data_IF_448273320619
#
_entry.id   IF_448273320619
#
_cell.length_a   1.000
_cell.length_b   1.000
_cell.length_c   1.000
_cell.angle_alpha   90.00
_cell.angle_beta   90.00
_cell.angle_gamma   90.00
#
_symmetry.space_group_name_H-M   'P 1'
#
loop_
_entity.id
_entity.type
_entity.pdbx_description
1 polymer ?
#
# COMPACT_ATOMS: atom_id res chain seq x y z
N UNK A 1 21.03 -18.25 -3.74
CA UNK A 1 21.65 -17.21 -3.13
C UNK A 1 20.81 -15.46 -3.32
N UNK A 2 20.53 -15.31 -2.31
CA UNK A 2 19.19 -14.61 -1.78
C UNK A 2 20.44 -13.11 -2.22
N UNK A 3 19.95 -12.15 -2.92
CA UNK A 3 20.43 -10.84 -3.20
C UNK A 3 19.65 -10.11 -2.77
N UNK A 4 20.19 -9.47 -1.49
CA UNK A 4 19.26 -8.27 -0.71
C UNK A 4 19.75 -7.24 -1.05
N UNK A 5 18.94 -6.59 -1.87
CA UNK A 5 19.49 -5.14 -2.49
C UNK A 5 18.34 -4.31 -1.29
N UNK A 6 19.20 -3.34 -0.78
CA UNK A 6 18.51 -2.32 -0.23
C UNK A 6 18.47 -0.98 -0.93
N UNK A 7 17.09 -0.95 -1.36
CA UNK A 7 16.87 0.63 -2.00
C UNK A 7 17.24 2.03 -0.79
N UNK A 8 17.88 3.10 -1.40
CA UNK A 8 17.71 4.13 -0.35
C UNK A 8 17.25 5.46 -1.15
N UNK A 9 16.89 6.42 -0.56
CA UNK A 9 16.26 7.82 -1.12
C UNK A 9 17.40 8.02 -2.36
N UNK A 10 18.81 8.03 -2.15
CA UNK A 10 20.03 7.96 -2.54
C UNK A 10 20.07 8.07 -4.15
N UNK A 11 19.72 5.93 -4.19
CA UNK A 11 19.42 5.50 -5.67
C UNK A 11 18.06 5.92 -6.71
N UNK A 12 16.87 6.75 -6.14
CA UNK A 12 15.88 7.16 -6.76
C UNK A 12 16.52 8.71 -6.92
N UNK A 13 16.92 9.83 -6.67
CA UNK A 13 17.22 11.09 -6.67
C UNK A 13 16.86 11.78 -8.17
N UNK A 14 17.52 10.74 -8.66
CA UNK A 14 17.78 10.87 -10.31
C UNK A 14 16.71 10.06 -11.38
N UNK A 15 15.63 9.38 -10.51
CA UNK A 15 14.69 8.68 -11.37
C UNK A 15 14.13 8.99 -12.37
N UNK A 16 13.86 8.40 -13.15
CA UNK A 16 13.51 8.80 -14.85
C UNK A 16 11.76 9.39 -14.62
N UNK A 17 11.35 10.43 -15.17
CA UNK A 17 9.80 10.92 -15.22
C UNK A 17 9.16 9.32 -15.14
N UNK A 18 7.52 9.42 -14.78
CA UNK A 18 6.83 8.12 -15.42
C UNK A 18 6.68 8.14 -16.85
N UNK A 19 6.93 7.15 -17.12
CA UNK A 19 5.99 6.78 -18.66
C UNK A 19 4.93 7.49 -19.23
N UNK A 20 4.41 8.25 -20.08
CA UNK A 20 3.12 8.90 -20.01
C UNK A 20 1.81 7.42 -20.07
N UNK A 21 2.09 6.25 -20.33
CA UNK A 21 1.50 5.14 -20.47
C UNK A 21 0.78 4.73 -18.69
N UNK A 22 1.52 5.17 -17.93
CA UNK A 22 1.81 4.79 -16.65
C UNK A 22 1.01 5.80 -16.13
N UNK A 23 1.01 7.02 -16.59
CA UNK A 23 0.26 7.85 -15.70
C UNK A 23 -1.25 7.38 -16.46
N UNK A 24 -1.03 7.23 -17.26
CA UNK A 24 -2.61 7.28 -18.00
C UNK A 24 -3.27 5.65 -17.18
N UNK A 25 -2.62 5.08 -17.16
CA UNK A 25 -2.84 3.50 -16.33
C UNK A 25 -3.01 3.60 -14.78
N UNK A 26 -1.98 3.88 -14.50
CA UNK A 26 -1.50 3.92 -12.44
C UNK A 26 -1.66 4.83 -11.95
N UNK A 27 -2.17 6.58 -12.60
CA UNK A 27 -2.45 7.69 -11.60
C UNK A 27 -4.00 8.14 -11.79
N UNK A 28 -4.90 7.25 -12.24
CA UNK A 28 -6.14 7.52 -12.68
C UNK A 28 -6.98 7.46 -11.37
N UNK A 29 -8.09 7.71 -11.39
CA UNK A 29 -9.26 7.07 -10.48
C UNK A 29 -10.27 6.26 -10.96
N UNK A 30 -9.80 5.14 -11.39
CA UNK A 30 -10.50 3.97 -11.80
C UNK A 30 -11.07 2.43 -10.79
N UNK A 31 -10.09 2.52 -8.88
CA UNK A 31 -10.92 1.83 -8.64
C UNK A 31 -11.81 2.28 -7.47
N UNK A 32 -12.48 3.29 -8.03
CA UNK A 32 -13.74 4.29 -6.55
C UNK A 32 -12.69 4.78 -5.76
N UNK A 33 -11.66 5.48 -5.83
CA UNK A 33 -10.42 5.73 -4.81
C UNK A 33 -10.97 6.87 -4.02
N UNK A 34 -12.32 7.27 -4.53
CA UNK A 34 -12.65 9.03 -4.17
C UNK A 34 -11.43 10.01 -4.18
N UNK A 35 -10.55 9.45 -5.05
CA UNK A 35 -10.00 10.89 -5.50
C UNK A 35 -9.78 12.83 -5.36
N UNK A 36 -10.86 12.67 -6.11
CA UNK A 36 -12.00 14.22 -5.73
C UNK A 36 -12.75 14.67 -4.76
N UNK A 37 -12.46 13.82 -3.25
CA UNK A 37 -12.85 14.19 -2.44
C UNK A 37 -11.81 15.15 -1.48
N UNK A 38 -12.24 15.75 -0.72
CA UNK A 38 -11.79 17.16 -0.42
C UNK A 38 -10.67 16.24 1.06
N UNK A 39 -11.19 15.47 1.75
CA UNK A 39 -10.50 14.57 3.13
C UNK A 39 -9.22 13.91 2.60
N UNK A 40 -9.52 13.32 1.08
CA UNK A 40 -8.54 12.34 0.06
C UNK A 40 -7.68 13.63 -0.23
N UNK A 41 -7.58 14.81 -0.89
CA UNK A 41 -7.02 15.06 -1.14
C UNK A 41 -6.20 15.94 0.14
N UNK A 42 -6.13 16.34 1.02
CA UNK A 42 -5.74 16.46 2.11
C UNK A 42 -5.09 15.94 2.81
N UNK A 43 -5.85 14.77 2.86
CA UNK A 43 -4.63 13.83 3.81
C UNK A 43 -3.56 13.25 2.51
N UNK A 44 -3.29 13.41 1.66
CA UNK A 44 -2.46 13.21 0.50
C UNK A 44 -1.56 14.31 0.69
N UNK A 45 -1.71 15.67 0.43
CA UNK A 45 -1.02 16.54 1.30
C UNK A 45 -0.35 16.51 2.21
N UNK A 46 -1.02 16.02 3.43
CA UNK A 46 -0.68 16.25 4.87
C UNK A 46 0.50 14.98 5.15
N UNK A 47 0.08 13.47 4.29
CA UNK A 47 1.05 12.85 4.27
C UNK A 47 2.59 12.76 3.50
N UNK A 48 2.45 13.62 2.40
CA UNK A 48 3.95 14.10 2.11
C UNK A 48 4.53 15.65 2.67
N UNK A 49 3.61 16.51 2.33
CA UNK A 49 4.14 18.01 2.84
C UNK A 49 4.87 18.12 1.62
N UNK A 50 5.99 18.74 2.35
CA UNK A 50 6.95 19.14 1.10
C UNK A 50 8.18 18.24 0.14
N UNK A 51 8.13 16.73 0.78
CA UNK A 51 9.09 15.81 0.21
C UNK A 51 9.19 15.64 -0.77
N UNK A 52 10.04 15.65 -2.12
CA UNK A 52 9.87 15.20 -3.32
C UNK A 52 10.90 14.29 -3.60
N UNK A 53 11.92 13.68 -2.80
CA UNK A 53 11.66 12.07 -3.20
C UNK A 53 10.78 10.81 -3.11
N UNK A 54 10.71 10.59 -4.27
CA UNK A 54 9.88 9.11 -4.29
C UNK A 54 9.73 8.25 -3.15
N UNK A 55 10.77 7.88 -2.92
CA UNK A 55 10.58 6.84 -2.07
C UNK A 55 10.77 7.04 -0.11
N UNK A 56 11.01 8.46 0.14
CA UNK A 56 10.69 9.24 1.16
C UNK A 56 9.04 9.93 1.05
N UNK A 57 8.44 10.03 0.00
CA UNK A 57 7.10 9.92 -0.10
C UNK A 57 6.53 8.91 0.35
N UNK A 58 6.65 8.01 -0.11
CA UNK A 58 5.76 6.30 -0.23
C UNK A 58 6.53 6.18 1.56
N UNK A 59 7.33 6.32 2.11
CA UNK A 59 7.49 5.79 3.38
C UNK A 59 6.65 6.89 4.75
N UNK A 60 6.23 8.12 4.32
CA UNK A 60 5.70 9.34 4.61
C UNK A 60 4.09 8.47 4.55
N UNK A 61 3.56 8.45 3.25
CA UNK A 61 2.20 8.08 2.63
C UNK A 61 2.29 6.79 3.45
N UNK A 62 3.00 5.80 3.11
CA UNK A 62 2.63 4.63 4.55
C UNK A 62 2.49 4.81 5.88
N UNK A 63 3.72 5.44 6.32
CA UNK A 63 3.58 5.70 8.13
C UNK A 63 1.81 6.62 8.47
N UNK A 64 1.86 7.84 7.61
CA UNK A 64 0.25 8.55 7.22
C UNK A 64 -0.77 7.60 7.64
N UNK A 65 -0.75 6.84 6.81
CA UNK A 65 -1.80 5.65 6.82
C UNK A 65 -2.19 4.81 8.01
N UNK A 66 -0.51 4.19 8.17
CA UNK A 66 -0.82 3.01 9.28
C UNK A 66 -1.11 4.14 10.85
N UNK A 67 -0.50 5.35 11.01
CA UNK A 67 -1.05 6.03 11.96
C UNK A 67 -1.84 6.49 12.37
N UNK A 68 -2.63 6.85 11.19
CA UNK A 68 -4.34 7.15 11.05
C UNK A 68 -5.73 6.17 11.02
N UNK A 69 -5.12 4.80 10.41
CA UNK A 69 -5.94 4.06 10.52
C UNK A 69 -5.57 2.57 12.06
N UNK A 70 -6.40 2.74 12.25
CA UNK A 70 -6.48 0.76 13.18
C UNK A 70 -7.24 -0.09 12.09
N UNK A 71 -6.80 -1.49 12.56
CA UNK A 71 -7.19 -2.42 11.84
C UNK A 71 -8.77 -3.00 12.09
N UNK A 72 -9.38 -3.32 11.47
CA UNK A 72 -10.85 -3.79 11.49
C UNK A 72 -11.46 -4.56 10.64
N UNK A 73 -12.12 -5.50 10.55
CA UNK A 73 -13.13 -6.07 9.36
C UNK A 73 -14.63 -5.54 9.63
N UNK A 74 -14.53 -4.85 8.16
CA UNK A 74 -16.13 -4.35 8.14
C UNK A 74 -16.62 -5.62 6.92
N UNK A 75 -17.92 -5.65 6.82
CA UNK A 75 -18.93 -6.97 5.82
C UNK A 75 -18.65 -6.51 4.22
N UNK A 76 -18.14 -4.90 4.36
CA UNK A 76 -17.62 -4.78 2.79
C UNK A 76 -17.09 -3.80 2.91
N UNK A 77 -16.38 -3.39 2.04
CA UNK A 77 -15.11 -2.63 1.44
C UNK A 77 -15.56 -0.92 1.39
N UNK A 78 -15.41 -0.23 1.84
CA UNK A 78 -15.64 1.27 1.91
C UNK A 78 -14.77 1.96 1.00
N UNK A 79 -15.13 3.33 0.52
CA UNK A 79 -14.03 4.29 -0.14
C UNK A 79 -13.14 5.34 0.48
N UNK A 80 -12.11 5.10 0.48
CA UNK A 80 -11.06 6.12 1.19
C UNK A 80 -11.20 7.22 2.03
N UNK A 81 -12.74 7.88 1.22
CA UNK A 81 -13.09 9.23 2.46
C UNK A 81 -13.84 8.62 3.45
N UNK A 82 -14.57 7.89 3.16
CA UNK A 82 -15.10 7.31 4.49
C UNK A 82 -14.62 6.26 5.24
N UNK A 83 -13.30 5.61 4.89
CA UNK A 83 -12.03 4.89 5.51
C UNK A 83 -11.61 6.05 6.31
N UNK A 84 -11.47 6.97 6.08
CA UNK A 84 -10.49 8.19 6.45
C UNK A 84 -11.36 8.56 7.36
N UNK A 85 -12.36 9.15 7.06
CA UNK A 85 -13.06 9.39 8.42
C UNK A 85 -13.44 8.48 9.38
N UNK A 86 -13.77 7.53 9.68
CA UNK A 86 -13.85 6.57 10.38
C UNK A 86 -12.43 5.98 11.05
N UNK A 87 -11.47 6.05 10.54
CA UNK A 87 -10.12 5.81 11.22
C UNK A 87 -9.70 3.75 11.45
N UNK A 88 -10.84 3.24 11.05
CA UNK A 88 -10.58 1.69 10.65
C UNK A 88 -10.62 1.19 9.16
N UNK A 89 -9.67 -0.01 8.95
CA UNK A 89 -10.00 -0.42 7.85
C UNK A 89 -9.55 -2.45 7.50
N UNK A 90 -10.16 -2.82 7.04
CA UNK A 90 -9.59 -3.91 6.19
C UNK A 90 -8.16 -3.61 6.09
N UNK A 91 -7.73 -5.34 5.32
CA UNK A 91 -6.17 -5.02 4.34
C UNK A 91 -6.39 -4.30 3.07
N UNK A 92 -7.91 -4.67 2.47
CA UNK A 92 -8.69 -3.59 1.34
C UNK A 92 -9.09 -2.65 1.26
N UNK A 93 -9.24 -2.19 2.30
CA UNK A 93 -9.54 -0.66 2.91
C UNK A 93 -7.76 0.22 2.67
N UNK A 94 -7.31 -0.75 3.84
CA UNK A 94 -5.84 0.03 3.87
C UNK A 94 -4.85 0.37 2.69
N UNK A 95 -5.15 -0.68 1.72
CA UNK A 95 -4.89 -0.62 0.00
C UNK A 95 -5.79 0.55 -0.65
N UNK A 96 -6.75 0.51 -0.19
CA UNK A 96 -7.07 1.88 -1.49
C UNK A 96 -6.83 3.20 -0.68
N UNK A 97 -6.52 3.29 0.26
CA UNK A 97 -6.13 4.50 0.92
C UNK A 97 -4.92 5.22 0.30
N UNK A 98 -4.01 4.36 0.71
CA UNK A 98 -2.91 4.14 -0.06
C UNK A 98 -2.41 4.27 -1.23
N UNK A 99 -3.75 3.38 -2.26
CA UNK A 99 -3.25 3.54 -3.62
C UNK A 99 -4.06 5.30 -3.95
N UNK A 100 -4.77 5.79 -3.47
CA UNK A 100 -5.43 7.02 -3.84
C UNK A 100 -4.70 7.99 -3.10
N UNK A 101 -3.49 8.45 -1.75
CA UNK A 101 -2.73 9.11 -1.60
C UNK A 101 -1.56 9.01 -2.44
N UNK A 102 -1.06 7.52 -3.01
CA UNK A 102 0.44 7.72 -3.78
C UNK A 102 -0.53 8.54 -5.40
N UNK A 103 -1.47 7.74 -5.81
CA UNK A 103 -1.75 8.11 -7.39
C UNK A 103 -2.12 10.10 -7.32
N UNK A 104 -2.29 10.30 -6.11
CA UNK A 104 -2.62 11.74 -6.00
C UNK A 104 -0.95 12.59 -5.75
N UNK A 105 0.10 12.11 -5.34
CA UNK A 105 0.90 12.32 -5.54
C UNK A 105 2.25 11.96 -6.53
N UNK A 106 1.65 11.45 -7.90
CA UNK A 106 2.41 11.23 -8.74
C UNK A 106 3.17 9.75 -8.73
N UNK A 107 2.48 9.10 -7.71
CA UNK A 107 3.29 7.60 -7.52
C UNK A 107 2.72 6.36 -8.34
N UNK A 108 3.02 6.30 -9.17
CA UNK A 108 2.29 4.67 -9.86
C UNK A 108 2.31 3.69 -9.03
N UNK A 109 0.93 3.16 -8.96
CA UNK A 109 0.66 1.98 -7.75
C UNK A 109 -0.32 0.78 -7.98
N UNK A 110 -0.81 0.08 -8.03
CA UNK A 110 -0.98 -1.55 -8.49
C UNK A 110 -1.56 -2.11 -7.12
N UNK A 111 -2.67 -2.90 -7.21
CA UNK A 111 -3.06 -3.90 -6.01
C UNK A 111 -2.82 -4.99 -6.31
N UNK A 112 -2.51 -5.79 -5.59
CA UNK A 112 -1.78 -7.28 -5.55
C UNK A 112 -2.36 -7.83 -4.41
N UNK A 113 -2.99 -9.21 -4.94
CA UNK A 113 -3.87 -10.01 -3.94
C UNK A 113 -3.08 -11.18 -4.09
N UNK A 114 -3.52 -12.13 -3.10
CA UNK A 114 -3.10 -13.98 -2.86
C UNK A 114 -3.75 -14.14 -1.60
N UNK A 115 -3.99 -15.69 -1.62
CA UNK A 115 -4.90 -16.46 -0.87
C UNK A 115 -3.47 -16.97 0.20
N UNK A 116 -3.70 -16.85 1.41
CA UNK A 116 -3.47 -17.57 2.64
C UNK A 116 -3.39 -18.89 2.44
N UNK A 117 -2.52 -19.79 2.55
CA UNK A 117 -2.14 -21.31 2.24
C UNK A 117 -2.25 -21.62 3.81
N UNK A 118 -2.75 -23.14 4.48
CA UNK A 118 -2.37 -23.05 5.77
C UNK A 118 -0.64 -23.95 5.54
N UNK A 119 -0.14 -23.97 6.71
CA UNK A 119 1.13 -24.60 6.33
C UNK A 119 1.01 -25.58 6.03
N UNK A 120 2.68 -25.45 5.07
CA UNK A 120 2.69 -27.00 4.29
C UNK A 120 2.61 -28.64 4.35
N UNK A 121 2.60 -28.94 5.79
CA UNK A 121 2.07 -30.12 6.17
C UNK A 121 1.39 -30.62 6.29
N UNK A 122 0.36 -29.59 6.32
CA UNK A 122 -1.26 -29.47 6.25
C UNK A 122 -1.99 -30.23 4.97
N UNK A 123 -1.26 -29.72 3.76
CA UNK A 123 -1.57 -29.72 2.16
C UNK A 123 -1.78 -31.03 1.75
N UNK A 124 -0.81 -32.07 2.34
CA UNK A 124 -0.88 -32.60 1.42
C UNK A 124 -1.93 -33.94 0.87
N UNK A 125 -2.42 -33.57 -0.31
CA UNK A 125 -3.38 -34.44 -1.40
C UNK A 125 -4.94 -33.98 -1.16
N UNK A 126 -5.34 -32.37 0.04
CA UNK A 126 -6.86 -31.72 0.39
C UNK A 126 -6.22 -30.99 -0.96
N UNK A 127 -7.90 -30.86 -1.37
CA UNK A 127 -8.09 -29.21 -2.36
C UNK A 127 -8.06 -28.08 -1.38
N UNK A 128 -7.15 -27.29 -1.80
CA UNK A 128 -7.12 -26.00 -0.80
C UNK A 128 -7.93 -25.13 -0.89
N UNK A 129 -8.82 -25.08 0.31
CA UNK A 129 -10.28 -23.97 -0.10
C UNK A 129 -9.64 -22.94 1.44
N UNK A 130 -8.95 -21.94 0.57
CA UNK A 130 -8.42 -20.53 0.79
C UNK A 130 -9.72 -19.60 1.82
N UNK A 131 -9.06 -20.23 3.06
CA UNK A 131 -10.24 -19.21 4.34
C UNK A 131 -9.83 -17.77 4.09
N UNK A 132 -8.79 -17.42 3.41
CA UNK A 132 -8.12 -15.86 3.92
C UNK A 132 -7.37 -15.42 2.87
N UNK A 133 -8.40 -14.10 2.00
CA UNK A 133 -7.46 -13.40 1.15
C UNK A 133 -6.64 -12.42 1.78
N UNK A 134 -5.20 -12.25 1.30
CA UNK A 134 -4.68 -10.58 1.34
C UNK A 134 -4.53 -10.07 0.54
N UNK A 135 -4.25 -8.62 0.59
CA UNK A 135 -3.65 -7.92 -0.54
C UNK A 135 -3.19 -6.97 0.04
N UNK A 136 -2.47 -6.37 -0.93
CA UNK A 136 -0.88 -5.48 -0.41
C UNK A 136 -0.91 -4.62 -1.46
N UNK A 137 0.04 -3.65 -1.87
CA UNK A 137 0.52 -3.31 -3.16
C UNK A 137 1.62 -3.03 -3.81
N UNK A 138 1.78 -2.83 -5.29
CA UNK A 138 2.99 -2.72 -5.62
C UNK A 138 3.11 -1.01 -5.76
N UNK A 139 4.43 -0.17 -5.49
CA UNK A 139 4.63 1.17 -6.54
C UNK A 139 5.54 0.68 -7.19
N UNK A 140 6.00 1.77 -8.23
CA UNK A 140 6.69 1.92 -9.31
C UNK A 140 7.74 2.39 -9.11
N UNK A 141 8.94 2.42 -9.13
CA UNK A 141 10.21 3.25 -9.26
C UNK A 141 10.61 2.98 -10.47
N UNK A 142 10.58 4.19 -11.22
CA UNK A 142 11.28 4.15 -12.65
C UNK A 142 12.75 3.94 -12.57
N UNK A 143 13.32 2.68 -13.65
CA UNK A 143 14.86 2.20 -13.33
C UNK A 143 14.78 0.99 -12.41
N UNK A 144 13.93 0.71 -11.44
CA UNK A 144 13.65 -0.23 -10.46
C UNK A 144 12.66 -1.32 -10.83
N UNK A 145 11.78 -0.61 -11.66
CA UNK A 145 10.46 -1.45 -11.54
C UNK A 145 9.98 -1.42 -10.09
N UNK A 146 8.80 -2.91 -9.79
CA UNK A 146 7.57 -2.41 -9.07
C UNK A 146 8.21 -2.95 -7.61
N UNK A 147 7.75 -2.22 -6.84
CA UNK A 147 8.76 -2.66 -5.45
C UNK A 147 7.18 -2.92 -4.34
N UNK A 148 6.81 -4.30 -3.78
CA UNK A 148 5.97 -4.87 -3.14
C UNK A 148 5.62 -3.29 -1.56
N UNK A 149 4.53 -3.59 -1.04
CA UNK A 149 4.76 -2.55 0.20
C UNK A 149 3.02 -3.19 1.10
N UNK A 150 3.62 -3.59 2.23
CA UNK A 150 2.16 -4.43 3.10
C UNK A 150 1.70 -3.18 3.31
N UNK A 151 -0.04 -3.74 3.21
CA UNK A 151 -1.33 -2.52 3.16
C UNK A 151 -0.89 -2.10 4.71
N UNK A 152 -1.11 -2.85 5.74
CA UNK A 152 -1.32 -2.82 7.16
C UNK A 152 0.15 -3.24 7.79
N UNK A 153 -0.09 -2.09 9.16
CA UNK A 153 0.60 -2.99 10.00
C UNK A 153 0.81 -4.68 10.69
N UNK A 154 1.93 -4.90 10.52
CA UNK A 154 2.05 -6.27 10.49
C UNK A 154 1.37 -6.77 11.90
N UNK A 155 -0.05 -7.44 11.65
CA UNK A 155 -0.55 -8.18 13.31
C UNK A 155 0.49 -9.20 13.83
N UNK A 156 1.55 -8.85 14.18
CA UNK A 156 2.30 -9.55 14.74
C UNK A 156 2.62 -9.75 16.11
N UNK A 157 2.01 -10.81 16.68
CA UNK A 157 0.88 -10.88 17.55
C UNK A 157 1.55 -9.82 19.08
N UNK A 158 0.19 -9.80 19.69
CA UNK A 158 0.09 -8.87 20.72
C UNK A 158 1.10 -8.66 21.61
N UNK A 159 2.23 -9.76 21.82
CA UNK A 159 3.42 -9.79 22.82
C UNK A 159 4.93 -9.20 21.69
N UNK A 160 4.73 -8.80 20.22
CA UNK A 160 6.09 -7.98 20.02
C UNK A 160 6.22 -6.51 20.03
N UNK A 161 7.15 -5.98 20.14
CA UNK A 161 7.82 -4.48 20.39
C UNK A 161 7.25 -3.61 19.69
N UNK A 162 6.72 -3.46 18.79
CA UNK A 162 6.49 -2.80 17.64
C UNK A 162 5.93 -3.59 16.45
N UNK A 163 4.55 -2.69 15.78
CA UNK A 163 4.26 -3.46 14.41
C UNK A 163 5.52 -3.14 13.49
N UNK A 164 6.29 -4.08 12.97
CA UNK A 164 6.85 -4.31 11.91
C UNK A 164 6.24 -3.61 11.12
N UNK A 165 6.93 -2.38 10.27
CA UNK A 165 6.89 -1.39 8.92
C UNK A 165 7.46 -2.07 8.04
N UNK A 166 6.65 -2.35 7.15
CA UNK A 166 7.97 -3.29 6.36
C UNK A 166 7.58 -2.57 4.19
N UNK A 167 8.81 -2.62 4.07
CA UNK A 167 8.92 -2.74 2.45
C UNK A 167 8.64 -4.03 2.33
N UNK A 168 8.40 -5.56 1.83
CA UNK A 168 8.60 -6.29 1.43
C UNK A 168 9.76 -6.69 0.45
#
# INVERSE_FOLDING_TARGET
RSIKYRLTPRDVEKASPLPTEFINRYLIDDDDLAMDSNIVREAAIEAVGNETNLLRKMYNIRNYVYDKLSYGIKPHIDTPDIVLERGIGSCGEYVGVLLALCRLNGIACRTVGRYKCPPYAEQQGIPLQPDYNHVWLEFYIPGFGWLPMESNPDDVGRDGPHPTRYFM
#
